data_IF_611510938421
#
_entry.id   IF_611510938421
#
_cell.length_a   1.000
_cell.length_b   1.000
_cell.length_c   1.000
_cell.angle_alpha   90.00
_cell.angle_beta   90.00
_cell.angle_gamma   90.00
#
_symmetry.space_group_name_H-M   'P 1'
#
loop_
_entity.id
_entity.type
_entity.pdbx_description
1 polymer ?
#
# COMPACT_ATOMS: atom_id res chain seq x y z
N UNK A 1 -14.77 3.34 -25.67
CA UNK A 1 -13.91 4.40 -25.78
C UNK A 1 -14.43 5.18 -24.77
N UNK A 2 -15.54 5.60 -24.86
CA UNK A 2 -16.07 6.53 -24.19
C UNK A 2 -15.53 6.64 -22.10
N UNK A 3 -16.38 5.39 -22.16
CA UNK A 3 -16.26 4.68 -20.82
C UNK A 3 -14.76 4.30 -20.59
N UNK A 4 -13.52 4.81 -21.11
CA UNK A 4 -12.66 4.47 -20.88
C UNK A 4 -12.08 5.81 -20.84
N UNK A 5 -12.24 6.86 -21.24
CA UNK A 5 -12.24 8.37 -20.39
C UNK A 5 -12.58 8.29 -19.28
N UNK A 6 -13.90 8.20 -19.08
CA UNK A 6 -14.60 8.50 -17.32
C UNK A 6 -13.60 7.50 -16.70
N UNK A 7 -13.53 6.23 -16.92
CA UNK A 7 -12.37 4.94 -15.91
C UNK A 7 -11.26 6.13 -15.48
N UNK A 8 -10.52 6.41 -16.70
CA UNK A 8 -9.32 7.72 -16.55
C UNK A 8 -9.49 8.36 -15.77
N UNK A 9 -10.49 9.03 -15.90
CA UNK A 9 -10.60 10.24 -14.88
C UNK A 9 -11.01 10.21 -13.36
N UNK A 10 -11.79 8.66 -13.24
CA UNK A 10 -11.86 7.92 -11.99
C UNK A 10 -10.02 7.43 -11.76
N UNK A 11 -9.59 6.86 -12.51
CA UNK A 11 -8.21 5.96 -11.90
C UNK A 11 -7.63 7.22 -11.60
N UNK A 12 -8.11 8.26 -12.13
CA UNK A 12 -5.99 9.75 -11.87
C UNK A 12 -6.77 9.87 -10.50
N UNK A 13 -8.24 10.25 -10.18
CA UNK A 13 -8.12 10.76 -8.76
C UNK A 13 -8.17 9.77 -7.93
N UNK A 14 -8.48 8.62 -8.11
CA UNK A 14 -7.88 7.29 -7.23
C UNK A 14 -6.63 7.48 -6.85
N UNK A 15 -5.70 7.43 -8.40
CA UNK A 15 -4.16 7.36 -7.44
C UNK A 15 -3.09 8.66 -6.93
N UNK A 16 -4.17 10.33 -7.26
CA UNK A 16 -3.95 10.84 -6.23
C UNK A 16 -4.24 10.31 -4.48
N UNK A 17 -5.80 10.15 -4.01
CA UNK A 17 -6.21 10.11 -3.31
C UNK A 17 -5.33 9.12 -2.26
N UNK A 18 -5.03 8.11 -3.19
CA UNK A 18 -3.92 6.94 -2.68
C UNK A 18 -2.77 7.10 -2.76
N UNK A 19 -1.88 8.12 -3.51
CA UNK A 19 -0.97 8.45 -3.10
C UNK A 19 -0.78 9.81 -1.43
N UNK A 20 -1.79 9.94 -1.47
CA UNK A 20 -1.39 11.10 -0.35
C UNK A 20 -1.94 10.36 0.87
N UNK A 21 -2.57 9.52 0.91
CA UNK A 21 -3.02 8.41 1.95
C UNK A 21 -1.87 7.68 1.99
N UNK A 22 -0.86 7.23 1.08
CA UNK A 22 0.25 6.51 1.64
C UNK A 22 1.41 7.67 2.20
N UNK A 23 1.65 8.50 1.62
CA UNK A 23 2.31 9.61 2.39
C UNK A 23 2.30 9.68 3.88
N UNK A 24 1.07 9.17 4.19
CA UNK A 24 0.65 9.37 5.72
C UNK A 24 0.98 8.24 6.57
N UNK A 25 1.70 7.57 5.50
CA UNK A 25 2.08 6.04 6.79
C UNK A 25 3.41 6.35 7.31
N UNK A 26 4.11 5.59 7.93
CA UNK A 26 5.17 5.53 7.87
C UNK A 26 6.34 5.27 7.16
N UNK A 27 7.36 5.58 7.23
CA UNK A 27 8.39 4.96 6.22
C UNK A 27 8.46 3.32 6.09
N UNK A 28 8.33 2.51 7.25
CA UNK A 28 8.03 0.79 7.66
C UNK A 28 7.07 0.57 6.73
N UNK A 29 5.96 1.22 7.18
CA UNK A 29 4.56 0.60 6.31
C UNK A 29 4.49 1.00 4.99
N UNK A 30 5.14 1.96 4.50
CA UNK A 30 5.08 2.68 3.08
C UNK A 30 6.46 1.24 2.49
N UNK A 31 7.79 1.19 2.86
CA UNK A 31 8.47 -0.24 2.92
C UNK A 31 7.56 -1.41 2.47
N UNK A 32 6.91 -1.94 3.59
CA UNK A 32 6.46 -3.27 3.48
C UNK A 32 5.23 -3.33 2.30
N UNK A 33 4.36 -2.31 2.26
CA UNK A 33 3.12 -2.40 0.93
C UNK A 33 3.99 -1.96 -0.24
N UNK A 34 5.33 -1.47 -0.47
CA UNK A 34 5.85 -1.50 -1.84
C UNK A 34 6.62 -3.05 -2.24
N UNK A 35 6.96 -3.89 -0.82
CA UNK A 35 7.36 -4.91 -1.12
C UNK A 35 6.37 -6.09 -1.65
N UNK A 36 5.17 -5.57 -0.76
CA UNK A 36 4.26 -6.86 -0.85
C UNK A 36 3.27 -6.86 -2.23
N UNK A 37 3.37 -5.36 -2.79
CA UNK A 37 2.45 -5.03 -3.95
C UNK A 37 3.24 -5.00 -4.86
N UNK A 38 3.92 -4.31 -5.04
CA UNK A 38 4.84 -3.96 -6.18
C UNK A 38 6.11 -5.21 -6.70
N UNK A 39 6.38 -5.54 -5.48
CA UNK A 39 7.54 -6.80 -5.80
C UNK A 39 7.20 -7.95 -5.70
N UNK A 40 5.86 -8.34 -4.96
CA UNK A 40 5.06 -9.69 -4.92
C UNK A 40 5.82 -10.23 -3.71
N UNK A 41 6.30 -9.88 -3.24
CA UNK A 41 6.97 -10.84 -2.14
C UNK A 41 6.14 -10.96 -1.13
N UNK A 42 6.03 -12.50 0.01
CA UNK A 42 5.56 -13.04 0.52
C UNK A 42 5.78 -12.01 2.03
N UNK A 43 4.92 -12.52 3.05
CA UNK A 43 4.92 -11.64 3.96
C UNK A 43 6.20 -12.29 5.26
N UNK A 44 6.58 -13.48 4.80
CA UNK A 44 8.07 -14.15 5.43
C UNK A 44 9.15 -13.55 4.63
N UNK A 45 8.85 -13.33 3.07
CA UNK A 45 10.49 -12.21 2.51
C UNK A 45 10.67 -11.26 3.21
N UNK A 46 8.87 -10.62 3.48
CA UNK A 46 9.78 -9.35 3.92
C UNK A 46 9.93 -9.09 5.24
N UNK A 47 9.48 -10.06 6.15
CA UNK A 47 10.12 -10.02 7.44
C UNK A 47 11.60 -10.39 7.20
N UNK A 48 12.06 -11.30 6.87
CA UNK A 48 13.50 -11.42 6.45
C UNK A 48 14.42 -10.48 5.91
N UNK A 49 13.74 -9.64 5.34
CA UNK A 49 14.76 -8.59 4.72
C UNK A 49 14.58 -7.63 5.52
N UNK A 50 13.59 -6.64 6.42
CA UNK A 50 13.03 -5.77 6.99
C UNK A 50 13.85 -6.34 8.25
N UNK A 51 13.67 -7.50 9.04
CA UNK A 51 14.29 -8.10 10.29
C UNK A 51 13.67 -8.28 11.03
N UNK A 52 12.48 -7.80 10.98
CA UNK A 52 11.26 -8.28 12.37
C UNK A 52 10.48 -9.32 12.10
N UNK A 53 9.46 -9.73 12.87
CA UNK A 53 8.84 -10.86 12.40
C UNK A 53 8.06 -10.89 11.54
N UNK A 54 7.55 -12.41 11.28
CA UNK A 54 5.99 -12.13 10.25
C UNK A 54 5.05 -11.54 10.40
N UNK A 55 5.00 -11.81 12.26
CA UNK A 55 3.35 -11.22 12.91
C UNK A 55 3.70 -9.70 12.55
N UNK A 56 4.81 -9.01 13.24
CA UNK A 56 4.77 -7.28 13.02
C UNK A 56 4.77 -7.02 11.49
N UNK A 57 5.09 -7.93 10.39
CA UNK A 57 5.10 -7.63 9.29
C UNK A 57 2.94 -7.08 8.78
N UNK A 58 2.45 -8.42 8.85
CA UNK A 58 1.70 -8.61 8.86
C UNK A 58 0.37 -7.46 9.64
N UNK A 59 1.00 -7.24 11.28
CA UNK A 59 0.12 -6.09 11.88
C UNK A 59 0.89 -4.84 11.22
N UNK A 60 1.33 -4.46 10.71
CA UNK A 60 1.72 -3.09 10.02
C UNK A 60 1.47 -3.19 8.42
N UNK A 61 1.17 -4.37 8.05
CA UNK A 61 0.79 -4.10 6.74
C UNK A 61 -0.82 -4.18 6.99
N UNK A 62 -1.81 -4.77 8.02
CA UNK A 62 -2.97 -4.28 8.14
C UNK A 62 -3.15 -3.11 8.55
N UNK A 63 -2.28 -2.10 9.43
CA UNK A 63 -2.37 -0.87 10.15
C UNK A 63 -1.76 -0.01 8.79
N UNK A 64 -1.32 -0.20 7.65
CA UNK A 64 -1.23 0.47 6.81
C UNK A 64 -2.65 0.44 5.68
N UNK A 65 -2.97 -0.20 5.37
CA UNK A 65 -4.54 -0.81 4.88
C UNK A 65 -5.86 0.06 5.44
N UNK A 66 -5.33 -0.10 6.91
CA UNK A 66 -6.35 1.06 7.04
C UNK A 66 -6.67 2.05 7.25
N UNK A 67 -5.32 2.60 7.59
CA UNK A 67 -4.84 4.04 7.39
C UNK A 67 -4.98 4.24 5.70
N UNK A 68 -4.84 4.18 4.89
CA UNK A 68 -5.42 4.35 3.54
C UNK A 68 -6.87 4.46 3.03
N UNK A 69 -7.53 3.19 4.08
CA UNK A 69 -9.14 2.90 3.91
C UNK A 69 -9.40 4.51 4.40
N UNK A 70 -9.12 4.67 5.84
CA UNK A 70 -9.79 6.26 6.18
C UNK A 70 -9.64 7.19 5.49
N UNK A 71 -8.49 7.05 4.56
CA UNK A 71 -8.26 8.41 3.89
C UNK A 71 -8.36 8.53 2.26
N UNK A 72 -9.29 7.37 2.18
CA UNK A 72 -9.75 7.57 0.53
C UNK A 72 -11.23 7.83 0.91
#
# INVERSE_FOLDING_TARGET
>A
RWMTDSNTDESWLDRIALREAVDKLSPREQRILAMRFYDGKTQMEVSGEIGISQAQVSRLEKNAISTIRRNL
#
